data_IF_893538310467
#
_entry.id   IF_893538310467
#
_cell.length_a   1.000
_cell.length_b   1.000
_cell.length_c   1.000
_cell.angle_alpha   90.00
_cell.angle_beta   90.00
_cell.angle_gamma   90.00
#
_symmetry.space_group_name_H-M   'P 1'
#
loop_
_entity.id
_entity.type
_entity.pdbx_description
1 polymer ?
#
# COMPACT_ATOMS: atom_id res chain seq x y z
N UNK A 1 -39.20 -42.29 55.68
CA UNK A 1 -39.48 -42.64 54.04
C UNK A 1 -40.06 -41.50 54.17
N UNK A 2 -39.83 -39.89 53.33
CA UNK A 2 -39.09 -38.87 52.88
C UNK A 2 -40.19 -37.67 52.78
N UNK A 3 -39.44 -36.25 53.13
CA UNK A 3 -40.20 -34.99 52.59
C UNK A 3 -39.35 -33.94 53.81
N UNK A 4 -38.84 -32.91 53.24
CA UNK A 4 -38.73 -32.31 52.13
C UNK A 4 -37.31 -31.05 52.04
N UNK A 5 -36.44 -31.45 51.20
CA UNK A 5 -35.56 -29.79 51.20
C UNK A 5 -36.50 -28.49 51.14
N UNK A 6 -36.10 -27.71 51.55
CA UNK A 6 -35.63 -26.17 51.08
C UNK A 6 -34.52 -25.45 51.48
N UNK A 7 -33.71 -25.85 50.48
CA UNK A 7 -32.60 -24.75 49.75
C UNK A 7 -33.04 -23.66 49.54
N UNK A 8 -33.16 -22.51 50.54
CA UNK A 8 -33.35 -20.96 49.39
C UNK A 8 -32.36 -20.86 48.34
N UNK A 9 -32.85 -20.91 47.21
CA UNK A 9 -31.96 -20.58 46.23
C UNK A 9 -32.65 -19.20 45.84
N UNK A 10 -31.64 -18.41 46.31
CA UNK A 10 -31.65 -16.91 45.81
C UNK A 10 -31.60 -16.90 44.46
N UNK A 11 -32.52 -16.50 43.89
CA UNK A 11 -32.77 -16.15 42.24
C UNK A 11 -31.93 -15.03 42.31
N UNK A 12 -31.29 -15.31 41.47
CA UNK A 12 -30.16 -14.32 40.94
C UNK A 12 -30.66 -13.41 40.35
N UNK A 13 -31.18 -11.76 40.59
CA UNK A 13 -31.43 -10.85 40.11
C UNK A 13 -29.88 -10.69 38.62
N UNK A 14 -30.47 -11.21 38.13
CA UNK A 14 -29.79 -10.22 36.50
C UNK A 14 -30.61 -10.62 35.38
N UNK A 15 -32.09 -10.51 35.25
CA UNK A 15 -32.44 -9.77 33.86
C UNK A 15 -32.35 -8.72 33.36
N UNK A 16 -31.48 -8.83 32.67
CA UNK A 16 -31.23 -7.68 31.42
C UNK A 16 -29.93 -8.19 30.22
N UNK A 17 -30.27 -9.28 30.02
CA UNK A 17 -29.67 -9.81 28.79
C UNK A 17 -30.82 -9.77 28.15
N UNK A 18 -31.07 -8.79 27.47
CA UNK A 18 -31.77 -8.82 26.17
C UNK A 18 -30.77 -9.62 24.98
N UNK A 19 -31.42 -10.53 24.28
CA UNK A 19 -30.47 -11.37 23.43
C UNK A 19 -30.47 -10.52 22.29
N UNK A 20 -29.80 -10.03 22.28
CA UNK A 20 -29.09 -9.01 21.17
C UNK A 20 -28.81 -9.81 19.74
N UNK A 21 -30.03 -10.00 19.08
CA UNK A 21 -29.87 -10.74 17.61
C UNK A 21 -28.29 -10.41 17.06
N UNK A 22 -27.29 -10.90 17.25
CA UNK A 22 -25.95 -11.02 17.05
C UNK A 22 -26.25 -11.58 15.52
N UNK A 23 -26.03 -10.43 14.61
CA UNK A 23 -25.82 -11.21 12.85
C UNK A 23 -24.46 -11.44 12.47
N UNK A 24 -23.97 -12.27 11.33
CA UNK A 24 -22.93 -12.72 10.85
C UNK A 24 -22.65 -11.48 9.50
N UNK A 25 -21.44 -10.52 9.60
CA UNK A 25 -21.68 -10.37 8.76
C UNK A 25 -20.10 -10.53 7.89
N UNK A 26 -19.94 -10.08 6.26
CA UNK A 26 -18.77 -10.80 5.61
C UNK A 26 -17.89 -9.31 5.19
N UNK A 27 -16.99 -8.34 5.12
CA UNK A 27 -16.28 -7.60 5.09
C UNK A 27 -15.24 -8.19 3.74
N UNK A 28 -15.25 -7.92 2.25
CA UNK A 28 -14.30 -7.87 1.54
C UNK A 28 -13.19 -7.24 1.50
N UNK A 29 -11.78 -7.56 1.50
CA UNK A 29 -10.43 -6.91 1.64
C UNK A 29 -10.39 -6.38 0.35
N UNK A 30 -9.53 -5.63 0.25
CA UNK A 30 -8.65 -4.78 -1.25
C UNK A 30 -8.46 -6.18 -1.87
N UNK A 31 -7.46 -7.45 -0.83
CA UNK A 31 -6.56 -8.40 -1.44
C UNK A 31 -7.76 -9.33 -2.17
N UNK A 32 -8.93 -9.18 -1.96
CA UNK A 32 -9.73 -10.29 -1.85
C UNK A 32 -10.40 -11.53 -0.75
N UNK A 33 -9.40 -10.97 0.25
CA UNK A 33 -9.99 -11.55 1.70
C UNK A 33 -10.83 -11.95 2.52
N UNK A 34 -12.01 -12.48 2.76
CA UNK A 34 -13.19 -11.99 3.23
C UNK A 34 -13.24 -12.54 5.18
N UNK A 35 -13.51 -11.37 5.75
CA UNK A 35 -13.10 -11.51 7.29
C UNK A 35 -14.89 -11.62 7.56
N UNK A 36 -14.82 -12.45 8.46
CA UNK A 36 -16.38 -12.63 9.14
C UNK A 36 -16.36 -11.67 10.38
N UNK A 37 -17.43 -11.18 10.52
CA UNK A 37 -17.48 -10.17 11.81
C UNK A 37 -18.93 -10.42 12.32
N UNK A 38 -18.99 -10.65 13.47
CA UNK A 38 -20.16 -11.07 14.30
C UNK A 38 -20.72 -9.49 15.11
N UNK A 39 -21.68 -8.98 14.82
CA UNK A 39 -22.16 -7.86 15.20
C UNK A 39 -23.72 -7.88 15.36
N UNK A 40 -23.94 -6.91 15.97
CA UNK A 40 -25.64 -6.91 16.34
C UNK A 40 -26.28 -5.77 15.79
N UNK A 41 -27.69 -5.73 14.74
CA UNK A 41 -28.08 -4.99 14.03
C UNK A 41 -28.00 -3.60 14.32
N UNK A 42 -27.81 -3.21 15.53
CA UNK A 42 -28.24 -2.06 15.89
C UNK A 42 -26.49 -1.03 16.02
N UNK A 43 -25.95 -2.03 16.05
CA UNK A 43 -24.11 -1.69 15.70
C UNK A 43 -23.92 -0.53 14.57
N UNK A 44 -23.36 0.28 14.80
CA UNK A 44 -22.82 1.65 14.20
C UNK A 44 -21.65 1.71 12.94
N UNK A 45 -21.51 2.49 11.98
CA UNK A 45 -20.89 2.42 11.10
C UNK A 45 -19.42 2.78 11.56
N UNK A 46 -19.29 3.58 12.64
CA UNK A 46 -18.11 3.84 13.06
C UNK A 46 -17.29 3.01 13.94
N UNK A 47 -18.59 2.39 15.10
CA UNK A 47 -17.99 0.78 15.52
C UNK A 47 -17.38 -0.13 14.96
N UNK A 48 -18.13 -0.29 13.79
CA UNK A 48 -17.54 -1.62 12.48
C UNK A 48 -16.47 -1.11 11.86
N UNK A 49 -15.93 0.05 11.80
CA UNK A 49 -14.86 0.40 11.00
C UNK A 49 -13.63 0.84 12.66
N UNK A 50 -14.37 0.74 13.50
CA UNK A 50 -13.21 0.60 14.45
C UNK A 50 -12.31 -0.77 14.20
N UNK A 51 -13.81 -1.71 14.84
CA UNK A 51 -13.37 -3.45 14.74
C UNK A 51 -12.82 -3.81 13.61
N UNK A 52 -12.80 -3.42 12.23
CA UNK A 52 -11.84 -3.55 11.72
C UNK A 52 -10.48 -2.83 10.98
N UNK A 53 -10.33 -1.97 12.00
CA UNK A 53 -9.31 -1.33 11.90
C UNK A 53 -7.96 -2.12 12.58
N UNK A 54 -8.60 -2.54 14.00
CA UNK A 54 -8.19 -3.65 14.84
C UNK A 54 -7.66 -4.47 14.00
N UNK A 55 -8.11 -5.28 12.83
CA UNK A 55 -8.05 -6.65 12.03
C UNK A 55 -7.17 -6.58 10.66
N UNK A 56 -7.86 -5.08 9.82
CA UNK A 56 -6.57 -4.78 8.73
C UNK A 56 -5.29 -4.00 8.89
N UNK A 57 -5.31 -3.63 10.34
CA UNK A 57 -4.24 -2.57 10.45
C UNK A 57 -4.11 -1.38 9.93
N UNK A 58 -5.10 -1.08 9.59
CA UNK A 58 -5.40 0.55 9.11
C UNK A 58 -5.95 1.35 9.73
N UNK A 59 -5.50 2.76 9.94
CA UNK A 59 -6.38 3.80 10.61
C UNK A 59 -7.83 3.66 10.03
N UNK A 60 -8.55 3.62 11.39
CA UNK A 60 -10.53 3.93 10.92
C UNK A 60 -10.88 5.17 9.85
N UNK A 61 -10.30 5.90 9.87
CA UNK A 61 -10.49 7.73 8.96
C UNK A 61 -9.69 6.97 6.99
N UNK A 62 -9.08 5.47 6.95
CA UNK A 62 -8.81 5.56 5.76
C UNK A 62 -9.52 4.62 5.53
N UNK A 63 -10.30 3.81 6.44
CA UNK A 63 -11.58 2.83 6.11
C UNK A 63 -12.91 3.31 5.61
N UNK A 64 -12.89 2.72 4.11
CA UNK A 64 -14.06 3.16 3.28
C UNK A 64 -14.79 1.59 3.06
N UNK A 65 -16.25 1.91 3.44
CA UNK A 65 -16.93 0.91 3.63
C UNK A 65 -17.81 1.02 2.05
N UNK A 66 -18.19 -0.07 1.36
CA UNK A 66 -19.12 -0.15 -0.07
C UNK A 66 -19.66 -1.49 0.20
N UNK A 67 -21.67 -0.66 0.63
CA UNK A 67 -22.58 -1.88 0.28
C UNK A 67 -23.49 -1.59 -1.01
N UNK A 68 -23.77 -2.57 -1.90
CA UNK A 68 -24.81 -2.03 -2.77
C UNK A 68 -24.47 -0.90 -3.91
N UNK A 69 -23.15 -0.37 -3.78
CA UNK A 69 -22.80 0.33 -4.67
C UNK A 69 -23.12 1.78 -3.29
N UNK A 70 -23.35 1.98 -2.51
CA UNK A 70 -23.62 2.96 -1.33
C UNK A 70 -22.81 2.85 -1.12
N UNK A 71 -21.73 4.18 -0.64
CA UNK A 71 -20.57 4.47 0.58
C UNK A 71 -21.24 4.83 1.63
N UNK A 72 -20.98 3.87 2.76
CA UNK A 72 -21.24 3.60 4.05
C UNK A 72 -20.05 5.05 4.53
N UNK A 73 -20.65 6.53 4.58
CA UNK A 73 -19.61 7.54 4.89
C UNK A 73 -20.26 8.17 6.26
N UNK A 74 -21.78 8.09 6.43
CA UNK A 74 -22.20 8.35 7.72
C UNK A 74 -22.00 7.51 8.97
N UNK A 75 -21.52 8.31 10.02
CA UNK A 75 -20.81 7.88 11.29
C UNK A 75 -22.16 7.70 12.33
N UNK A 76 -22.70 7.82 12.26
CA UNK A 76 -23.48 7.89 12.83
C UNK A 76 -24.99 6.76 12.63
N UNK A 77 -25.48 6.30 11.30
CA UNK A 77 -26.32 5.33 10.61
C UNK A 77 -25.78 4.03 11.34
N UNK A 78 -26.80 3.11 11.21
CA UNK A 78 -26.74 1.78 11.97
C UNK A 78 -26.62 0.73 10.59
N UNK A 79 -26.58 -0.34 11.27
CA UNK A 79 -26.13 -1.58 9.53
C UNK A 79 -28.33 -1.47 9.54
N UNK A 80 -28.62 -1.47 10.19
CA UNK A 80 -30.30 -1.28 9.95
C UNK A 80 -30.96 -0.23 9.09
N UNK A 81 -30.44 0.93 8.68
CA UNK A 81 -30.56 1.85 8.34
C UNK A 81 -29.99 1.65 6.96
N UNK A 82 -28.95 0.97 6.69
CA UNK A 82 -28.50 0.80 5.42
C UNK A 82 -29.32 -0.57 5.01
N UNK A 83 -30.41 -1.15 5.35
CA UNK A 83 -30.69 -2.59 5.22
C UNK A 83 -29.66 -4.05 4.71
N UNK A 84 -28.84 -3.61 5.45
CA UNK A 84 -27.66 -4.70 5.92
C UNK A 84 -28.20 -5.63 6.75
N UNK A 85 -28.56 -6.82 6.36
CA UNK A 85 -28.99 -8.03 6.42
C UNK A 85 -28.03 -9.14 6.96
N UNK A 86 -28.64 -10.23 7.89
CA UNK A 86 -27.30 -11.31 7.94
C UNK A 86 -26.46 -11.97 6.60
N UNK A 87 -25.56 -12.09 6.93
CA UNK A 87 -24.94 -12.36 5.63
C UNK A 87 -24.55 -11.37 4.35
N UNK A 88 -24.77 -10.70 4.26
CA UNK A 88 -24.13 -9.31 3.80
C UNK A 88 -23.15 -9.49 3.66
N UNK A 89 -22.51 -8.84 2.59
CA UNK A 89 -21.13 -8.84 2.08
C UNK A 89 -20.55 -7.27 1.83
N UNK A 90 -20.16 -7.13 2.43
CA UNK A 90 -19.43 -5.49 2.35
C UNK A 90 -18.26 -5.59 1.63
N UNK A 91 -17.74 -4.16 1.26
CA UNK A 91 -16.59 -4.46 0.15
C UNK A 91 -15.65 -3.01 1.09
N UNK A 92 -14.19 -3.54 1.31
CA UNK A 92 -13.69 -1.84 1.46
C UNK A 92 -12.87 -1.64 0.42
N UNK A 93 -13.39 -0.37 0.51
CA UNK A 93 -12.98 0.49 -0.76
C UNK A 93 -11.29 1.19 -0.53
N UNK A 94 -10.50 1.30 -1.77
CA UNK A 94 -9.11 1.63 -1.44
C UNK A 94 -9.21 3.25 -1.43
N UNK A 95 -8.87 4.02 -0.50
CA UNK A 95 -9.04 5.35 -0.77
C UNK A 95 -8.51 5.76 -2.17
N UNK A 96 -9.01 6.03 -2.90
CA UNK A 96 -8.21 7.03 -4.28
C UNK A 96 -7.34 7.29 -3.81
N UNK A 97 -6.33 6.83 -3.95
CA UNK A 97 -4.71 7.00 -3.58
C UNK A 97 -4.81 7.97 -4.95
N UNK A 98 -5.19 9.59 -5.21
CA UNK A 98 -5.01 9.88 -6.54
C UNK A 98 -3.76 9.45 -6.94
N UNK A 99 -4.03 8.92 -8.30
CA UNK A 99 -3.02 8.78 -9.13
C UNK A 99 -2.34 10.26 -10.07
N UNK A 100 -1.67 10.29 -9.10
CA UNK A 100 -0.65 12.05 -9.60
C UNK A 100 0.13 11.07 -10.79
N UNK A 101 -0.87 11.41 -12.08
CA UNK A 101 -0.36 10.92 -13.61
C UNK A 101 1.22 10.49 -13.57
N UNK A 102 2.03 9.70 -13.96
CA UNK A 102 3.52 9.41 -13.44
C UNK A 102 3.94 10.94 -14.47
N UNK A 103 4.81 11.57 -13.99
CA UNK A 103 5.21 12.67 -14.41
C UNK A 103 5.82 12.29 -15.45
N UNK A 104 5.55 12.87 -17.03
CA UNK A 104 5.81 11.94 -18.27
C UNK A 104 7.08 12.95 -18.51
N UNK A 105 8.49 12.47 -18.09
CA UNK A 105 9.55 12.82 -18.09
C UNK A 105 9.70 13.25 -19.46
N UNK A 106 9.69 14.52 -19.70
CA UNK A 106 10.13 15.44 -21.31
C UNK A 106 11.70 15.45 -21.42
N UNK A 107 11.72 15.15 -23.04
CA UNK A 107 13.43 15.77 -22.96
C UNK A 107 13.06 16.60 -23.27
N UNK A 108 14.90 17.17 -22.41
CA UNK A 108 15.04 18.68 -22.33
C UNK A 108 14.94 19.41 -23.37
N UNK A 109 15.58 18.74 -24.73
CA UNK A 109 15.29 19.70 -26.24
C UNK A 109 14.59 20.46 -26.37
N UNK A 110 14.77 21.91 -26.14
CA UNK A 110 13.90 23.12 -26.50
C UNK A 110 12.42 22.70 -27.68
N UNK A 111 13.03 21.81 -28.44
CA UNK A 111 11.44 21.68 -29.35
C UNK A 111 11.23 20.22 -29.62
N UNK A 112 11.58 19.30 -28.48
CA UNK A 112 11.12 17.87 -28.92
C UNK A 112 9.86 17.67 -27.55
N UNK A 113 9.00 17.18 -28.19
CA UNK A 113 7.76 16.70 -27.47
C UNK A 113 7.78 15.10 -27.07
N UNK A 114 8.70 14.39 -27.43
CA UNK A 114 9.06 12.95 -27.50
C UNK A 114 8.80 12.52 -25.96
N UNK A 115 8.91 11.65 -25.44
CA UNK A 115 8.71 10.72 -24.26
C UNK A 115 10.65 10.85 -23.77
N UNK A 116 11.00 11.18 -22.66
CA UNK A 116 12.48 10.92 -22.34
C UNK A 116 11.97 9.22 -22.25
N UNK A 117 13.76 8.67 -22.72
CA UNK A 117 13.87 7.42 -22.34
C UNK A 117 13.99 7.27 -20.88
N UNK A 118 13.91 6.21 -19.83
CA UNK A 118 14.46 5.50 -18.91
C UNK A 118 15.67 4.88 -19.20
N UNK A 119 17.07 5.33 -19.00
CA UNK A 119 18.09 4.60 -19.42
C UNK A 119 18.77 4.05 -17.38
N UNK A 120 18.55 2.46 -17.58
CA UNK A 120 18.56 1.64 -16.59
C UNK A 120 20.52 2.13 -16.35
N UNK A 121 20.67 2.80 -14.94
CA UNK A 121 22.33 3.38 -15.55
C UNK A 121 22.10 4.72 -15.34
N UNK A 122 21.99 5.79 -14.97
CA UNK A 122 21.91 7.31 -14.76
C UNK A 122 22.98 7.90 -14.60
N UNK A 123 23.72 8.71 -16.02
CA UNK A 123 24.67 9.21 -15.67
C UNK A 123 24.74 10.29 -14.22
N UNK A 124 25.43 9.88 -13.05
CA UNK A 124 25.80 10.34 -12.06
C UNK A 124 25.83 12.03 -11.84
N UNK A 125 26.18 12.50 -13.17
CA UNK A 125 26.62 13.70 -13.21
C UNK A 125 25.69 14.67 -13.82
N UNK A 126 24.89 14.65 -14.45
CA UNK A 126 23.22 15.13 -15.20
C UNK A 126 22.05 14.67 -15.01
N UNK A 127 21.44 15.66 -14.41
CA UNK A 127 20.00 15.03 -14.70
C UNK A 127 18.59 15.40 -16.10
N UNK A 128 19.81 15.36 -16.91
CA UNK A 128 19.08 15.32 -18.29
C UNK A 128 18.16 14.28 -18.60
N UNK A 129 17.39 14.35 -19.12
CA UNK A 129 15.73 13.55 -19.26
C UNK A 129 16.31 13.46 -21.56
N UNK A 130 16.56 12.74 -22.18
CA UNK A 130 16.94 12.90 -23.12
C UNK A 130 15.70 11.33 -24.11
N UNK A 131 15.03 11.81 -24.95
CA UNK A 131 14.38 10.62 -25.81
C UNK A 131 15.02 9.96 -27.01
N UNK A 132 15.12 8.78 -27.43
CA UNK A 132 15.74 8.06 -28.57
C UNK A 132 16.36 8.97 -29.24
N UNK A 133 15.62 9.94 -30.35
CA UNK A 133 15.95 11.11 -31.34
C UNK A 133 17.22 11.77 -31.05
N UNK A 134 17.05 11.98 -29.60
CA UNK A 134 17.81 13.13 -29.07
C UNK A 134 19.06 12.46 -28.02
N UNK A 135 19.34 11.07 -28.24
CA UNK A 135 20.44 10.52 -27.52
C UNK A 135 21.12 10.46 -28.57
N UNK A 136 22.35 10.83 -28.75
CA UNK A 136 22.93 10.31 -29.45
C UNK A 136 24.57 10.29 -28.70
N UNK A 137 25.08 9.32 -28.59
CA UNK A 137 25.73 8.66 -27.76
C UNK A 137 27.08 9.67 -27.75
N UNK A 138 27.42 10.29 -29.29
CA UNK A 138 28.34 11.18 -29.29
C UNK A 138 28.40 12.81 -28.89
N UNK A 139 26.92 13.21 -27.96
CA UNK A 139 26.50 14.47 -27.71
C UNK A 139 26.14 14.45 -26.60
N UNK A 140 26.44 13.43 -25.75
CA UNK A 140 26.80 13.38 -24.05
C UNK A 140 28.06 14.15 -23.72
N UNK A 141 28.15 15.48 -24.06
CA UNK A 141 29.31 16.38 -23.04
C UNK A 141 28.83 17.04 -22.19
N UNK A 142 28.65 15.58 -20.92
CA UNK A 142 28.71 16.57 -20.07
C UNK A 142 29.89 16.91 -19.23
N UNK A 143 30.07 18.23 -18.71
CA UNK A 143 31.72 19.16 -18.79
C UNK A 143 32.42 18.38 -18.19
N UNK A 144 32.27 17.37 -17.30
CA UNK A 144 32.74 16.23 -16.50
C UNK A 144 32.95 14.87 -17.22
N UNK A 145 33.28 14.97 -18.49
CA UNK A 145 32.75 13.34 -18.77
C UNK A 145 34.05 13.18 -19.20
N UNK A 146 35.33 14.02 -19.58
CA UNK A 146 36.47 13.74 -20.09
C UNK A 146 37.70 13.86 -18.62
N UNK A 147 36.87 14.28 -17.48
CA UNK A 147 37.66 14.19 -16.12
C UNK A 147 37.34 13.10 -15.70
N UNK A 148 35.97 12.50 -15.49
CA UNK A 148 35.36 10.75 -15.03
C UNK A 148 35.88 9.89 -16.24
N UNK A 149 36.25 10.07 -17.09
CA UNK A 149 36.93 9.11 -18.02
C UNK A 149 38.10 9.00 -17.57
N UNK A 150 38.58 9.87 -17.80
CA UNK A 150 40.20 10.02 -17.21
C UNK A 150 40.61 9.18 -16.27
N UNK A 151 39.75 9.77 -15.15
CA UNK A 151 40.06 9.16 -13.59
C UNK A 151 39.49 7.70 -13.99
N UNK A 152 38.68 7.24 -14.49
CA UNK A 152 38.29 6.07 -14.15
C UNK A 152 39.31 4.87 -15.58
N UNK A 153 39.73 5.66 -16.19
CA UNK A 153 41.22 4.82 -17.61
C UNK A 153 42.27 4.77 -16.24
N UNK A 154 42.54 5.88 -15.82
CA UNK A 154 43.75 6.49 -14.86
C UNK A 154 43.79 5.15 -13.74
N UNK A 155 42.72 4.73 -12.98
CA UNK A 155 42.00 3.83 -12.07
C UNK A 155 42.24 2.20 -12.52
N UNK A 156 42.10 2.36 -13.27
CA UNK A 156 42.16 0.65 -14.56
C UNK A 156 43.44 0.66 -15.07
N UNK A 157 44.29 1.61 -15.50
CA UNK A 157 45.54 1.81 -15.64
C UNK A 157 47.00 0.85 -14.70
N UNK A 158 46.25 2.21 -14.10
CA UNK A 158 47.02 1.77 -12.41
C UNK A 158 46.91 0.14 -11.81
N UNK A 159 45.79 0.08 -12.03
CA UNK A 159 45.40 -1.58 -11.64
C UNK A 159 45.86 -2.36 -12.34
N UNK A 160 46.21 -2.03 -13.79
CA UNK A 160 46.45 -3.40 -14.55
C UNK A 160 48.61 -2.73 -14.25
N UNK A 161 48.66 -1.99 -14.33
CA UNK A 161 49.76 -1.56 -14.12
C UNK A 161 50.85 -2.67 -12.75
N UNK A 162 49.87 -2.37 -11.73
CA UNK A 162 50.39 -3.39 -10.23
C UNK A 162 50.08 -4.64 -10.43
N UNK A 163 49.41 -5.12 -11.32
CA UNK A 163 49.06 -6.29 -12.14
C UNK A 163 50.13 -7.08 -13.25
N UNK A 164 50.61 -6.20 -13.22
CA UNK A 164 52.11 -5.88 -14.79
C UNK A 164 52.87 -6.99 -13.83
N UNK A 165 52.47 -8.21 -14.33
CA UNK A 165 54.22 -9.20 -14.21
C UNK A 165 55.80 -8.49 -15.13
N UNK A 166 56.38 -8.55 -13.92
CA UNK A 166 57.63 -8.19 -14.93
C UNK A 166 58.21 -9.32 -15.13
N UNK A 167 59.02 -9.92 -16.15
CA UNK A 167 59.92 -11.27 -16.90
C UNK A 167 61.16 -10.17 -16.09
N UNK A 168 61.79 -11.21 -14.84
CA UNK A 168 62.82 -11.34 -14.66
C UNK A 168 63.67 -12.03 -15.76
N UNK A 169 64.84 -10.62 -16.11
CA UNK A 169 65.47 -11.48 -17.04
C UNK A 169 66.81 -11.27 -15.97
N UNK A 170 67.17 -12.61 -16.25
CA UNK A 170 68.45 -12.96 -15.50
C UNK A 170 68.99 -14.78 -14.82
N UNK A 171 68.57 -15.27 -15.37
CA UNK A 171 69.76 -16.98 -14.96
C UNK A 171 71.25 -15.61 -15.48
#
# INVERSE_FOLDING_TARGET
MPRSNSISSISSASSLAESEERMQIFVKNIAGDTIPLTVPSNTSISTLRSLLALRTNLPSSDLRLVFAGKHLCDSESTLADYSIAREATLHLALPLRGGMPPKKIRCSYKTCKDAAQRIVGDCGFCSGHFCGKHRLLEDHKCEGLEDCKKESHERNADKLNSERTVAIKGI
#
